data_IF_236642467256
#
_entry.id   IF_236642467256
#
_cell.length_a   1.000
_cell.length_b   1.000
_cell.length_c   1.000
_cell.angle_alpha   90.00
_cell.angle_beta   90.00
_cell.angle_gamma   90.00
#
_symmetry.space_group_name_H-M   'P 1'
#
loop_
_entity.id
_entity.type
_entity.pdbx_description
1 polymer ?
#
# COMPACT_ATOMS: atom_id res chain seq x y z
N UNK A 1 22.28 -19.58 -29.32
CA UNK A 1 21.48 -19.24 -28.56
C UNK A 1 21.94 -17.76 -27.44
N UNK A 2 21.45 -16.50 -28.26
CA UNK A 2 22.21 -15.24 -27.21
C UNK A 2 21.26 -15.15 -26.29
N UNK A 3 21.81 -15.08 -24.91
CA UNK A 3 21.33 -15.04 -23.64
C UNK A 3 20.16 -13.68 -23.93
N UNK A 4 18.95 -14.08 -23.21
CA UNK A 4 17.94 -13.42 -22.92
C UNK A 4 18.40 -12.25 -21.58
N UNK A 5 18.47 -10.89 -21.54
CA UNK A 5 19.26 -10.22 -20.59
C UNK A 5 18.50 -8.56 -20.84
N UNK A 6 18.59 -8.10 -19.63
CA UNK A 6 18.61 -6.33 -19.88
C UNK A 6 19.98 -6.21 -19.51
N UNK A 7 19.86 -4.37 -19.99
CA UNK A 7 21.04 -3.85 -20.21
C UNK A 7 20.44 -2.58 -19.92
N UNK A 8 21.19 -1.70 -18.48
CA UNK A 8 21.22 -0.40 -18.36
C UNK A 8 21.63 0.40 -19.08
N UNK A 9 21.27 1.64 -19.82
CA UNK A 9 21.75 2.23 -20.58
C UNK A 9 21.02 3.85 -20.56
N UNK A 10 22.53 4.54 -20.89
CA UNK A 10 22.04 6.22 -20.89
C UNK A 10 21.65 6.59 -22.27
N UNK A 11 21.11 7.20 -22.33
CA UNK A 11 20.52 7.88 -23.81
C UNK A 11 20.60 9.26 -23.17
N UNK A 12 20.19 10.11 -24.12
CA UNK A 12 20.39 11.82 -24.24
C UNK A 12 19.47 12.25 -23.07
N UNK A 13 18.53 11.34 -23.21
CA UNK A 13 17.22 11.75 -22.70
C UNK A 13 17.32 11.24 -20.62
N UNK A 14 18.11 10.52 -21.05
CA UNK A 14 17.96 10.07 -19.31
C UNK A 14 18.54 8.59 -19.36
N UNK A 15 18.64 7.77 -17.70
CA UNK A 15 18.77 6.30 -17.55
C UNK A 15 17.75 5.44 -17.76
N UNK A 16 18.06 4.21 -18.54
CA UNK A 16 17.08 3.51 -18.55
C UNK A 16 17.14 2.22 -18.52
N UNK A 17 16.36 1.11 -18.49
CA UNK A 17 16.38 -0.35 -18.46
C UNK A 17 15.70 -0.52 -19.95
N UNK A 18 16.13 -1.71 -20.57
CA UNK A 18 15.73 -2.22 -21.85
C UNK A 18 16.69 -3.49 -21.75
N UNK A 19 15.68 -4.27 -23.04
CA UNK A 19 15.93 -5.67 -23.34
C UNK A 19 17.30 -5.85 -24.49
N UNK A 20 18.03 -6.69 -24.15
CA UNK A 20 19.38 -6.77 -25.42
C UNK A 20 18.66 -6.99 -26.57
N UNK A 21 17.60 -7.36 -26.91
CA UNK A 21 16.89 -7.84 -28.02
C UNK A 21 17.06 -6.39 -28.66
N UNK A 22 16.53 -5.35 -28.15
CA UNK A 22 16.22 -4.17 -29.03
C UNK A 22 17.77 -3.43 -29.15
N UNK A 23 19.18 -3.88 -28.57
CA UNK A 23 20.12 -3.48 -29.19
C UNK A 23 20.06 -4.28 -30.91
N UNK A 24 20.77 -2.87 -31.26
CA UNK A 24 21.38 -3.02 -32.67
C UNK A 24 22.99 -4.42 -32.64
N UNK A 25 23.34 -4.98 -34.12
CA UNK A 25 24.45 -6.12 -33.41
C UNK A 25 25.89 -5.07 -33.04
N UNK A 26 25.86 -3.71 -33.41
CA UNK A 26 26.96 -2.98 -32.58
C UNK A 26 26.49 -2.49 -31.31
N UNK A 27 25.87 -2.56 -30.52
CA UNK A 27 25.05 -2.26 -29.21
C UNK A 27 25.75 -0.77 -29.76
N UNK A 28 25.60 0.13 -30.58
CA UNK A 28 25.75 1.55 -30.58
C UNK A 28 24.53 2.48 -30.61
N UNK A 29 23.46 1.80 -30.78
CA UNK A 29 22.00 2.10 -30.75
C UNK A 29 21.05 1.08 -30.57
N UNK A 30 20.07 1.57 -29.98
CA UNK A 30 18.79 0.74 -30.09
C UNK A 30 17.07 1.25 -30.11
N UNK A 31 16.41 0.36 -30.39
CA UNK A 31 15.30 0.31 -31.44
C UNK A 31 14.40 0.42 -30.03
N UNK A 32 13.26 1.78 -30.55
CA UNK A 32 12.46 2.04 -29.56
C UNK A 32 11.24 2.05 -29.96
N UNK A 33 9.99 1.72 -29.00
CA UNK A 33 8.99 1.78 -29.75
C UNK A 33 8.05 2.73 -29.47
N UNK A 34 7.39 3.64 -30.54
CA UNK A 34 6.24 4.65 -30.39
C UNK A 34 5.21 4.19 -29.54
N UNK A 35 5.25 3.89 -28.21
CA UNK A 35 4.02 3.22 -27.42
C UNK A 35 3.57 4.50 -26.47
N UNK A 36 2.11 5.02 -26.72
CA UNK A 36 1.85 5.98 -25.86
C UNK A 36 1.53 5.46 -24.29
N UNK A 37 1.49 4.69 -24.32
CA UNK A 37 0.72 3.96 -22.96
C UNK A 37 2.41 3.28 -22.21
N UNK A 38 2.63 4.16 -20.95
CA UNK A 38 3.62 3.38 -20.17
C UNK A 38 3.67 2.17 -19.95
N UNK A 39 2.31 1.33 -19.49
CA UNK A 39 2.16 -0.03 -19.10
C UNK A 39 2.31 -0.93 -20.47
N UNK A 40 2.36 -0.66 -21.48
CA UNK A 40 2.39 -1.36 -22.72
C UNK A 40 3.85 -1.36 -22.79
N UNK A 41 4.62 -0.56 -22.76
CA UNK A 41 6.30 -0.03 -22.76
C UNK A 41 6.52 -1.27 -21.49
N UNK A 42 6.34 -1.17 -20.56
CA UNK A 42 6.94 -1.64 -19.16
C UNK A 42 6.54 -3.69 -19.65
N UNK A 43 5.21 -3.70 -20.55
CA UNK A 43 4.72 -5.38 -20.59
C UNK A 43 5.79 -5.44 -21.52
N UNK A 44 6.31 -5.13 -22.75
CA UNK A 44 6.71 -4.66 -23.67
C UNK A 44 8.54 -5.49 -23.13
N UNK A 45 9.26 -5.06 -22.41
CA UNK A 45 9.97 -4.96 -21.55
C UNK A 45 10.63 -6.28 -20.79
N UNK A 46 9.54 -6.07 -19.93
CA UNK A 46 9.22 -7.48 -19.12
C UNK A 46 8.91 -8.81 -20.04
N UNK A 47 8.06 -9.01 -20.90
CA UNK A 47 8.21 -9.87 -21.95
C UNK A 47 9.35 -10.08 -22.67
N UNK A 48 10.32 -8.97 -23.01
CA UNK A 48 10.97 -8.80 -24.03
C UNK A 48 10.55 -9.33 -25.38
N UNK A 49 10.09 -8.00 -25.62
CA UNK A 49 8.76 -8.30 -27.32
C UNK A 49 9.77 -7.74 -28.37
N UNK A 50 10.35 -8.62 -29.51
CA UNK A 50 11.19 -8.17 -30.70
C UNK A 50 10.65 -7.05 -30.90
N UNK A 51 11.77 -6.24 -31.45
CA UNK A 51 11.75 -4.74 -32.12
C UNK A 51 10.80 -5.34 -33.42
N UNK A 52 10.00 -4.28 -33.59
CA UNK A 52 9.11 -4.13 -35.09
C UNK A 52 9.74 -3.11 -36.09
N UNK A 53 9.58 -3.32 -37.06
CA UNK A 53 10.20 -2.75 -38.09
C UNK A 53 9.64 -1.45 -38.22
N UNK A 54 8.89 -0.88 -37.88
CA UNK A 54 8.43 0.34 -37.29
C UNK A 54 8.90 1.29 -35.92
N UNK A 55 10.01 0.76 -35.21
CA UNK A 55 10.59 1.19 -34.30
C UNK A 55 11.87 2.25 -34.97
N UNK A 56 11.89 3.08 -33.91
CA UNK A 56 13.00 4.21 -34.29
C UNK A 56 14.26 4.09 -33.60
N UNK A 57 15.39 3.80 -34.28
CA UNK A 57 16.58 3.82 -33.39
C UNK A 57 17.29 5.14 -33.04
N UNK A 58 17.49 4.71 -31.46
CA UNK A 58 17.96 5.72 -30.94
C UNK A 58 19.50 5.59 -30.63
N UNK A 59 20.61 6.75 -30.58
CA UNK A 59 22.28 6.42 -30.38
C UNK A 59 22.19 5.87 -28.91
N UNK A 60 23.14 5.25 -28.26
CA UNK A 60 23.24 4.92 -27.15
C UNK A 60 24.62 5.49 -26.83
N UNK A 61 24.42 6.65 -25.68
CA UNK A 61 25.71 7.34 -25.02
C UNK A 61 26.28 6.45 -24.61
N UNK A 62 26.04 5.70 -23.61
CA UNK A 62 26.52 4.47 -22.46
C UNK A 62 26.14 3.69 -22.23
N UNK A 63 26.83 2.33 -21.85
CA UNK A 63 26.43 0.96 -20.93
C UNK A 63 26.72 1.66 -20.00
N UNK A 64 25.92 1.05 -19.09
CA UNK A 64 26.96 0.86 -17.69
C UNK A 64 26.31 -0.65 -17.44
N UNK A 65 25.94 -1.93 -17.30
CA UNK A 65 25.79 -3.11 -17.14
C UNK A 65 24.53 -3.84 -18.05
N UNK A 66 24.71 -5.02 -18.07
CA UNK A 66 23.74 -6.39 -18.10
C UNK A 66 23.81 -6.99 -16.81
N UNK A 67 22.27 -7.34 -16.73
CA UNK A 67 21.76 -7.99 -15.78
C UNK A 67 20.78 -8.90 -16.48
N UNK A 68 20.77 -10.42 -15.93
CA UNK A 68 19.80 -11.65 -16.40
C UNK A 68 18.45 -11.24 -15.71
N UNK A 69 17.53 -12.14 -16.03
CA UNK A 69 16.18 -11.95 -15.93
C UNK A 69 15.89 -12.09 -14.62
N UNK A 70 16.57 -13.11 -13.92
CA UNK A 70 16.36 -13.13 -12.15
C UNK A 70 17.44 -11.77 -11.62
N UNK A 71 18.20 -11.44 -12.16
CA UNK A 71 18.83 -10.26 -11.31
C UNK A 71 17.88 -9.01 -11.41
N UNK A 72 17.16 -8.95 -12.60
CA UNK A 72 16.24 -7.91 -12.98
C UNK A 72 14.62 -7.84 -11.59
N UNK A 73 14.60 -8.85 -11.84
CA UNK A 73 13.67 -9.22 -10.66
C UNK A 73 13.84 -8.89 -9.14
N UNK A 74 15.01 -9.47 -9.08
CA UNK A 74 15.81 -8.85 -6.94
C UNK A 74 15.85 -7.89 -6.92
N UNK A 75 16.50 -6.58 -8.30
CA UNK A 75 16.37 -5.23 -8.65
C UNK A 75 14.83 -4.65 -8.65
N UNK A 76 14.27 -5.06 -8.91
CA UNK A 76 12.63 -4.31 -8.83
C UNK A 76 12.05 -4.62 -7.52
N UNK A 77 12.44 -6.14 -6.87
CA UNK A 77 11.94 -6.00 -5.55
C UNK A 77 12.64 -5.28 -4.80
N UNK A 78 14.41 -5.05 -4.80
CA UNK A 78 14.93 -4.47 -3.85
C UNK A 78 14.47 -2.90 -3.91
N UNK A 79 14.13 -2.26 -5.53
CA UNK A 79 13.44 -1.48 -5.36
C UNK A 79 12.23 -0.76 -5.09
N UNK A 80 11.50 -1.72 -4.71
CA UNK A 80 10.19 -1.95 -4.60
C UNK A 80 10.02 -1.46 -2.85
N UNK A 81 11.36 -2.50 -2.02
CA UNK A 81 11.28 -2.62 -1.17
C UNK A 81 11.91 -1.09 -0.18
N UNK A 82 12.79 -0.51 -1.10
CA UNK A 82 13.47 1.11 -0.74
C UNK A 82 11.97 1.67 -1.10
N UNK A 83 11.24 1.79 -1.56
CA UNK A 83 9.88 2.62 -1.47
C UNK A 83 8.93 2.92 -0.78
N UNK A 84 9.02 1.24 -0.17
CA UNK A 84 8.12 0.71 0.77
C UNK A 84 8.95 1.46 2.60
N UNK A 85 10.19 1.56 2.25
CA UNK A 85 10.63 1.83 3.80
C UNK A 85 10.62 3.22 3.63
N UNK A 86 10.78 4.37 2.55
CA UNK A 86 10.37 5.75 2.17
C UNK A 86 9.27 5.95 2.29
N UNK A 87 8.01 5.16 1.83
CA UNK A 87 6.38 5.38 2.80
C UNK A 87 6.27 5.09 4.27
N UNK A 88 6.91 4.51 4.58
CA UNK A 88 7.05 4.25 5.85
C UNK A 88 7.93 5.15 7.00
N UNK A 89 8.90 6.04 6.48
CA UNK A 89 9.36 6.89 7.06
C UNK A 89 8.81 8.46 6.67
N UNK A 90 7.94 8.34 5.54
CA UNK A 90 7.35 9.70 5.44
C UNK A 90 5.99 9.63 5.92
N UNK A 91 5.16 8.84 6.58
CA UNK A 91 3.90 8.34 7.43
C UNK A 91 4.16 7.91 8.82
N UNK A 92 5.52 8.17 9.07
CA UNK A 92 5.46 8.63 10.52
C UNK A 92 5.34 10.00 10.67
N UNK A 93 5.32 10.74 9.88
CA UNK A 93 5.21 12.42 10.10
C UNK A 93 3.43 12.27 10.79
N UNK A 94 3.42 12.04 11.86
CA UNK A 94 2.03 12.51 12.92
C UNK A 94 2.04 13.58 12.91
N UNK A 95 1.58 14.91 11.60
CA UNK A 95 1.40 15.94 12.17
C UNK A 95 -0.14 16.25 12.80
N UNK A 96 0.23 15.55 13.68
CA UNK A 96 -1.18 15.85 14.58
C UNK A 96 -0.97 17.16 15.37
N UNK A 97 -1.28 18.38 14.56
CA UNK A 97 -1.15 19.54 15.51
C UNK A 97 -1.53 19.87 17.26
N UNK A 98 -1.12 20.10 18.09
CA UNK A 98 -1.79 20.33 19.30
C UNK A 98 -3.46 20.83 19.22
N UNK A 99 -3.70 21.67 18.42
CA UNK A 99 -4.95 22.12 17.60
C UNK A 99 -6.56 20.75 17.55
N UNK A 100 -5.41 20.19 16.48
CA UNK A 100 -6.44 19.28 15.94
C UNK A 100 -6.97 18.40 17.22
N UNK A 101 -5.75 17.52 18.27
CA UNK A 101 -6.16 17.21 19.45
C UNK A 101 -7.18 17.89 20.46
N UNK A 102 -6.89 18.93 20.47
CA UNK A 102 -8.18 20.05 21.13
C UNK A 102 -9.03 20.18 20.78
N UNK A 103 -9.49 20.02 19.53
CA UNK A 103 -10.70 19.60 18.91
C UNK A 103 -11.51 18.42 19.08
N UNK A 104 -10.72 17.55 18.80
CA UNK A 104 -11.02 15.45 19.54
C UNK A 104 -11.52 15.96 20.87
N UNK A 105 -10.59 16.12 21.68
CA UNK A 105 -11.00 16.53 23.31
C UNK A 105 -12.42 16.73 23.98
N UNK A 106 -12.85 18.26 22.92
CA UNK A 106 -13.66 19.12 23.06
C UNK A 106 -14.65 18.41 22.51
N UNK A 107 -14.80 17.56 21.71
CA UNK A 107 -15.97 16.69 21.27
C UNK A 107 -16.45 15.52 22.28
N UNK A 108 -15.03 15.01 22.64
CA UNK A 108 -15.72 14.28 23.83
C UNK A 108 -16.41 14.40 24.89
N UNK A 109 -15.91 16.21 25.40
CA UNK A 109 -16.40 16.23 26.46
C UNK A 109 -17.68 16.94 26.33
N UNK A 110 -18.12 17.06 25.13
CA UNK A 110 -19.50 17.67 25.10
C UNK A 110 -20.69 16.70 24.35
N UNK A 111 -20.23 15.15 24.42
CA UNK A 111 -20.83 14.12 24.29
C UNK A 111 -20.95 13.43 25.46
N UNK A 112 -19.91 13.58 26.77
CA UNK A 112 -20.33 13.19 27.74
C UNK A 112 -21.14 14.26 29.23
N UNK A 113 -21.59 14.89 28.74
CA UNK A 113 -22.52 15.54 29.30
C UNK A 113 -23.69 15.29 29.86
N UNK A 114 -23.97 14.41 31.06
CA UNK A 114 -24.83 14.11 31.66
C UNK A 114 -25.75 15.23 32.18
N UNK A 115 -27.15 15.12 31.77
CA UNK A 115 -28.07 16.03 32.14
C UNK A 115 -28.64 15.40 33.59
N UNK A 116 -28.02 16.39 34.09
CA UNK A 116 -28.48 16.45 36.03
C UNK A 116 -29.67 17.43 35.36
N UNK A 117 -30.76 16.65 35.77
CA UNK A 117 -32.43 17.18 36.53
C UNK A 117 -32.42 17.30 37.71
N UNK A 118 -32.20 18.22 38.64
CA UNK A 118 -32.53 18.50 39.75
C UNK A 118 -34.29 19.29 39.74
N UNK A 119 -35.12 18.49 40.28
CA UNK A 119 -36.46 19.13 40.46
C UNK A 119 -37.30 18.60 41.65
N UNK A 120 -38.14 18.76 42.15
CA UNK A 120 -38.44 18.35 43.32
C UNK A 120 -39.75 18.01 43.44
N UNK A 121 -40.38 17.22 43.83
CA UNK A 121 -41.93 16.23 44.46
C UNK A 121 -42.72 17.20 43.08
N UNK A 122 -44.12 16.16 43.20
CA UNK A 122 -45.36 14.89 43.71
C UNK A 122 -46.23 14.30 43.15
N UNK A 123 -46.23 13.03 43.77
CA UNK A 123 -47.43 12.41 43.76
C UNK A 123 -48.06 12.30 42.43
N UNK A 124 -48.47 10.83 42.16
CA UNK A 124 -49.49 9.84 41.49
C UNK A 124 -50.34 11.23 40.25
N UNK A 125 -49.76 10.69 38.75
CA UNK A 125 -51.19 9.86 38.28
C UNK A 125 -50.18 8.87 37.04
N UNK A 126 -50.99 7.73 36.68
CA UNK A 126 -50.53 6.91 35.57
C UNK A 126 -51.83 6.54 34.80
N UNK A 127 -51.59 7.28 33.70
CA UNK A 127 -51.89 7.29 32.43
C UNK A 127 -51.67 8.86 31.28
N UNK A 128 -51.43 8.24 29.93
CA UNK A 128 -51.32 9.05 29.07
C UNK A 128 -50.27 9.75 28.12
N UNK A 129 -49.61 8.97 27.75
CA UNK A 129 -48.29 9.81 26.69
C UNK A 129 -48.06 8.52 25.35
N UNK A 130 -49.51 8.35 25.02
CA UNK A 130 -49.85 6.96 24.27
C UNK A 130 -49.61 8.14 22.59
N UNK A 131 -49.03 9.30 22.31
CA UNK A 131 -49.35 9.99 21.22
C UNK A 131 -48.31 11.24 21.04
N UNK A 132 -46.87 10.64 20.77
CA UNK A 132 -45.94 11.34 20.13
C UNK A 132 -44.95 10.90 19.92
N UNK A 133 -44.72 9.56 19.52
CA UNK A 133 -43.77 9.08 18.66
C UNK A 133 -43.74 9.28 17.28
N UNK A 134 -45.24 9.29 16.79
CA UNK A 134 -45.29 9.14 14.74
C UNK A 134 -44.25 10.17 14.28
N UNK A 135 -43.95 11.48 14.45
CA UNK A 135 -43.19 12.39 13.66
C UNK A 135 -41.83 12.41 13.85
N UNK A 136 -40.85 11.16 14.71
CA UNK A 136 -39.97 11.32 14.26
C UNK A 136 -38.93 10.78 13.06
N UNK A 137 -38.57 11.69 12.33
CA UNK A 137 -38.21 11.38 11.11
C UNK A 137 -37.39 9.58 10.94
N UNK A 138 -37.42 8.73 10.19
CA UNK A 138 -37.31 7.56 9.89
C UNK A 138 -35.56 7.39 10.06
N UNK A 139 -34.50 6.94 10.42
CA UNK A 139 -33.56 6.90 10.65
C UNK A 139 -33.44 6.25 9.34
N UNK A 140 -32.69 6.38 8.67
CA UNK A 140 -31.49 5.72 7.03
C UNK A 140 -30.87 4.76 7.25
N UNK A 141 -31.80 3.62 7.36
CA UNK A 141 -31.50 2.16 6.99
C UNK A 141 -30.56 1.71 6.01
N UNK A 142 -29.15 2.47 6.66
CA UNK A 142 -27.92 2.06 6.18
C UNK A 142 -27.20 0.81 6.82
N UNK A 143 -27.70 -0.86 7.10
CA UNK A 143 -27.05 -1.58 7.11
C UNK A 143 -25.93 -1.90 6.59
N UNK A 144 -24.67 -0.94 7.03
CA UNK A 144 -23.47 -1.85 7.42
C UNK A 144 -22.49 -0.90 7.93
N UNK A 145 -22.35 -1.18 9.20
CA UNK A 145 -21.34 -0.77 9.88
C UNK A 145 -20.46 -2.26 9.94
N UNK A 146 -19.19 -2.18 9.32
CA UNK A 146 -17.85 -2.96 9.35
C UNK A 146 -16.95 -2.78 10.02
N UNK A 147 -17.65 -3.57 11.38
CA UNK A 147 -16.59 -3.38 12.63
C UNK A 147 -15.25 -3.19 11.83
N UNK A 148 -13.80 -3.04 12.29
CA UNK A 148 -12.85 -2.52 11.51
C UNK A 148 -12.14 -3.99 11.33
N UNK A 149 -12.53 -5.18 11.90
CA UNK A 149 -12.21 -6.71 11.86
C UNK A 149 -11.99 -6.90 10.75
N UNK A 150 -12.83 -6.46 9.69
CA UNK A 150 -12.45 -7.18 8.19
C UNK A 150 -11.45 -6.39 7.08
N UNK A 151 -11.21 -5.17 7.74
CA UNK A 151 -10.21 -4.35 7.02
C UNK A 151 -8.31 -5.76 7.15
N UNK A 152 -8.09 -6.13 8.33
CA UNK A 152 -6.77 -6.90 8.73
C UNK A 152 -7.63 -8.57 8.00
N UNK A 153 -9.02 -9.14 7.77
CA UNK A 153 -9.33 -10.51 7.19
C UNK A 153 -8.79 -9.89 5.26
N UNK A 154 -9.24 -9.22 5.08
CA UNK A 154 -8.98 -8.51 4.03
C UNK A 154 -7.43 -8.40 3.03
N UNK A 155 -6.95 -7.88 4.17
CA UNK A 155 -5.35 -7.95 3.98
C UNK A 155 -4.67 -8.90 4.17
N UNK A 156 -4.96 -10.10 5.02
CA UNK A 156 -3.89 -11.33 5.17
C UNK A 156 -4.98 -12.08 3.98
N UNK A 157 -6.35 -12.06 3.24
CA UNK A 157 -6.31 -12.77 2.13
C UNK A 157 -5.76 -12.34 0.87
N UNK A 158 -5.88 -10.59 0.71
CA UNK A 158 -4.84 -10.24 -0.64
C UNK A 158 -3.60 -10.82 -0.72
N UNK A 159 -3.00 -10.22 0.67
CA UNK A 159 -1.25 -10.99 0.87
C UNK A 159 -1.13 -12.28 0.25
N UNK A 160 -2.02 -13.62 1.05
CA UNK A 160 -2.26 -14.72 1.04
C UNK A 160 -2.64 -15.71 -0.64
N UNK A 161 -3.10 -14.94 -1.69
CA UNK A 161 -3.21 -14.47 -2.80
C UNK A 161 -2.10 -14.31 -3.76
N UNK A 162 -1.76 -13.57 -3.56
CA UNK A 162 -0.15 -12.66 -3.84
C UNK A 162 1.48 -13.98 -3.57
N UNK A 163 1.11 -14.12 -2.46
CA UNK A 163 1.93 -15.47 -1.89
C UNK A 163 1.97 -17.13 -2.77
N UNK A 164 0.84 -17.61 -2.71
CA UNK A 164 0.04 -18.48 -3.64
C UNK A 164 0.20 -18.43 -5.02
N UNK A 165 -0.07 -16.88 -5.63
CA UNK A 165 0.32 -16.67 -7.10
C UNK A 165 2.31 -17.07 -7.04
N UNK A 166 2.83 -16.70 -5.97
CA UNK A 166 4.12 -16.73 -6.26
C UNK A 166 4.95 -18.39 -5.67
N UNK A 167 4.16 -18.95 -5.41
CA UNK A 167 4.89 -20.31 -4.43
C UNK A 167 3.65 -21.26 -4.92
N UNK A 168 3.36 -22.10 -6.25
CA UNK A 168 2.11 -22.39 -6.31
C UNK A 168 2.13 -23.74 -6.04
N UNK A 169 3.23 -24.52 -5.11
CA UNK A 169 3.25 -25.97 -4.36
C UNK A 169 3.27 -25.99 -2.85
N UNK A 170 3.22 -24.39 -2.16
CA UNK A 170 3.35 -24.29 -1.14
C UNK A 170 1.81 -24.53 -0.08
N UNK A 171 2.25 -25.15 0.44
CA UNK A 171 0.85 -25.90 1.32
C UNK A 171 0.52 -24.04 2.52
N UNK A 172 -1.02 -23.96 2.72
CA UNK A 172 -1.62 -22.75 3.18
C UNK A 172 -0.92 -23.15 4.41
N UNK A 173 -0.76 -23.67 5.44
CA UNK A 173 -0.10 -23.98 6.83
C UNK A 173 1.12 -23.29 6.72
N UNK A 174 1.93 -23.61 5.69
CA UNK A 174 3.48 -23.20 5.76
C UNK A 174 3.42 -21.74 5.26
N UNK A 175 2.20 -20.99 4.45
CA UNK A 175 2.46 -19.31 4.39
C UNK A 175 1.83 -18.83 5.43
N UNK A 176 0.46 -19.60 6.12
CA UNK A 176 0.09 -18.62 7.29
C UNK A 176 0.53 -19.11 8.76
N UNK A 177 1.21 -20.45 8.96
CA UNK A 177 2.18 -20.22 10.17
C UNK A 177 3.13 -19.14 10.68
N UNK A 178 3.79 -18.59 9.48
CA UNK A 178 4.95 -17.50 9.70
C UNK A 178 4.06 -16.14 10.11
N UNK A 179 3.19 -16.13 9.28
CA UNK A 179 2.21 -14.77 9.20
C UNK A 179 1.30 -14.52 10.83
N UNK A 180 0.82 -15.73 11.02
CA UNK A 180 0.57 -15.77 12.59
C UNK A 180 1.15 -15.11 13.36
N UNK A 181 2.72 -15.64 13.97
CA UNK A 181 3.32 -15.53 14.80
C UNK A 181 3.86 -14.27 14.36
N UNK A 182 4.14 -13.55 13.34
CA UNK A 182 4.91 -12.29 13.12
C UNK A 182 3.02 -10.82 13.25
N UNK A 183 2.18 -11.35 13.21
CA UNK A 183 0.40 -10.82 13.45
C UNK A 183 1.22 -10.94 15.14
N UNK A 184 1.02 -11.83 15.50
CA UNK A 184 1.34 -12.24 17.66
C UNK A 184 1.92 -11.30 17.85
N UNK A 185 3.31 -10.51 17.15
CA UNK A 185 3.96 -10.03 17.73
C UNK A 185 4.25 -8.87 17.50
N UNK A 186 3.03 -8.53 16.70
CA UNK A 186 3.14 -6.96 16.15
C UNK A 186 3.05 -5.90 16.78
N UNK A 187 1.94 -5.86 17.82
CA UNK A 187 1.88 -5.13 19.16
C UNK A 187 2.86 -4.74 19.70
N UNK A 188 4.14 -6.09 20.43
CA UNK A 188 4.87 -5.76 20.96
C UNK A 188 6.33 -5.46 20.20
N UNK A 189 6.10 -5.52 18.88
CA UNK A 189 7.61 -4.61 18.09
C UNK A 189 7.14 -3.57 18.13
N UNK A 190 5.62 -3.17 18.06
CA UNK A 190 5.42 -1.12 18.17
C UNK A 190 5.72 -0.98 19.26
N UNK A 191 5.33 -1.56 20.32
CA UNK A 191 5.64 -0.89 21.61
C UNK A 191 7.60 -0.63 21.91
N UNK A 192 7.74 -2.04 21.56
CA UNK A 192 9.23 -1.91 21.81
C UNK A 192 9.95 -0.60 20.85
N UNK A 193 9.51 -0.38 19.91
CA UNK A 193 10.35 0.61 18.91
C UNK A 193 10.01 2.21 19.67
N UNK A 194 8.69 2.02 20.43
CA UNK A 194 8.14 3.32 21.49
C UNK A 194 9.13 3.77 22.50
N UNK A 195 9.22 2.29 22.66
CA UNK A 195 10.79 2.36 24.15
C UNK A 195 11.91 2.91 23.75
N UNK A 196 12.06 2.50 22.56
CA UNK A 196 13.83 2.59 22.41
C UNK A 196 13.87 4.28 22.22
N UNK A 197 12.53 4.60 21.16
CA UNK A 197 12.55 6.08 20.98
C UNK A 197 12.78 6.84 22.22
N UNK A 198 11.96 6.50 22.90
CA UNK A 198 11.60 7.46 24.52
C UNK A 198 13.54 7.30 25.48
N UNK A 199 13.65 6.11 25.25
CA UNK A 199 14.78 5.91 25.73
C UNK A 199 16.31 6.85 24.96
N UNK A 200 16.26 7.20 23.73
CA UNK A 200 17.12 7.88 23.05
C UNK A 200 17.07 8.98 23.36
N UNK A 201 15.71 9.26 23.35
CA UNK A 201 15.60 11.17 23.81
C UNK A 201 15.03 11.63 24.98
N UNK A 202 16.21 11.13 26.08
CA UNK A 202 16.03 11.27 27.30
C UNK A 202 17.72 11.05 27.88
#
# INVERSE_FOLDING_TARGET
MTEKHFVIILFQDGLQIIPNIWLNKNSTASKWPDFVSNQRYDRAVKNMEEPQPNWVEYPITKIFGTYNKQCYIIFLVTLARRKLKEAEEMTDIDSCTEQEEYFKKSRKIRASKMIDTSSSNSEDQLSEITEFESDLPKVPSNSKIKTDFETNRKLTNKRKGAIKNSHANATEEEISAPLKIWLAHAKERVLRESAKRNENNA
#
